data_IF_893717771321
#
_entry.id   IF_893717771321
#
_cell.length_a   1.000
_cell.length_b   1.000
_cell.length_c   1.000
_cell.angle_alpha   90.00
_cell.angle_beta   90.00
_cell.angle_gamma   90.00
#
_symmetry.space_group_name_H-M   'P 1'
#
loop_
_entity.id
_entity.type
_entity.pdbx_description
1 polymer ?
#
# COMPACT_ATOMS: atom_id res chain seq x y z
N UNK A 1 -17.23 10.75 6.62
CA UNK A 1 -16.87 10.04 5.60
C UNK A 1 -15.03 9.63 6.42
N UNK A 2 -15.67 7.93 6.36
CA UNK A 2 -14.02 7.61 6.58
C UNK A 2 -12.90 7.49 5.96
N UNK A 3 -11.71 8.11 7.06
CA UNK A 3 -10.26 8.48 5.58
C UNK A 3 -9.68 7.74 5.16
N UNK A 4 -9.79 7.59 4.20
CA UNK A 4 -9.42 6.49 2.93
C UNK A 4 -7.53 6.45 2.90
N UNK A 5 -7.29 7.54 3.34
CA UNK A 5 -5.68 7.42 3.52
C UNK A 5 -5.66 7.71 5.22
N UNK A 6 -4.10 7.33 5.76
CA UNK A 6 -3.27 7.49 6.85
C UNK A 6 -2.34 8.32 6.15
N UNK A 7 -1.71 9.04 7.32
CA UNK A 7 -0.54 9.53 7.03
C UNK A 7 0.51 8.93 7.73
N UNK A 8 1.44 8.38 6.92
CA UNK A 8 2.97 8.13 8.03
C UNK A 8 4.23 8.61 7.15
N UNK A 9 4.83 8.71 8.53
CA UNK A 9 6.47 9.56 8.08
C UNK A 9 7.41 8.25 7.74
N UNK A 10 8.22 8.26 6.69
CA UNK A 10 9.47 7.22 6.55
C UNK A 10 10.47 8.07 5.92
N UNK A 11 11.43 7.66 6.79
CA UNK A 11 12.85 8.36 6.40
C UNK A 11 12.39 10.16 6.28
N UNK A 12 11.97 10.91 7.22
CA UNK A 12 11.90 12.19 7.30
C UNK A 12 11.04 12.86 6.14
N UNK A 13 10.18 11.78 5.56
CA UNK A 13 8.95 12.14 4.80
C UNK A 13 7.80 11.53 5.24
N UNK A 14 6.85 12.99 5.20
CA UNK A 14 5.80 12.60 5.16
C UNK A 14 4.94 11.79 4.09
N UNK A 15 4.06 10.63 3.85
CA UNK A 15 3.33 9.90 3.36
C UNK A 15 2.26 9.64 3.08
N UNK A 16 0.79 10.20 2.58
CA UNK A 16 -0.20 9.63 2.23
C UNK A 16 -0.60 8.49 1.62
N UNK A 17 -0.84 7.24 2.69
CA UNK A 17 -1.24 6.13 2.38
C UNK A 17 -2.48 5.62 2.63
N UNK A 18 -2.86 4.76 1.47
CA UNK A 18 -4.70 4.27 1.52
C UNK A 18 -4.83 3.26 2.44
N UNK A 19 -5.99 3.44 3.05
CA UNK A 19 -5.96 2.49 4.35
C UNK A 19 -5.43 0.90 4.38
N UNK A 20 -5.47 0.29 2.86
CA UNK A 20 -5.11 -1.42 2.58
C UNK A 20 -3.85 -1.13 2.78
N UNK A 21 -2.81 0.00 2.33
CA UNK A 21 -1.20 -0.37 2.49
C UNK A 21 -0.80 -0.11 4.19
N UNK A 22 0.25 -0.93 4.24
CA UNK A 22 1.02 -0.89 5.40
C UNK A 22 2.61 -1.00 4.91
N UNK A 23 2.91 -0.31 5.75
CA UNK A 23 4.37 0.13 5.93
C UNK A 23 5.03 -1.19 6.36
N UNK A 24 6.33 -1.95 5.93
CA UNK A 24 7.12 -2.93 6.06
C UNK A 24 8.58 -2.44 6.49
N UNK A 25 9.28 -3.30 7.53
CA UNK A 25 10.67 -2.97 7.12
C UNK A 25 11.09 -2.40 5.76
N UNK A 26 11.38 -3.37 4.57
CA UNK A 26 11.69 -3.43 3.30
C UNK A 26 10.89 -2.43 2.23
N UNK A 27 9.86 -2.46 2.77
CA UNK A 27 8.78 -1.54 1.62
C UNK A 27 7.24 -1.55 2.00
N UNK A 28 6.41 -1.35 1.34
CA UNK A 28 4.81 -1.69 1.28
C UNK A 28 3.82 -2.93 1.29
N UNK A 29 3.08 -3.42 1.92
CA UNK A 29 2.17 -4.14 1.72
C UNK A 29 0.47 -3.93 1.38
N UNK A 30 -0.13 -4.09 0.43
CA UNK A 30 -1.27 -3.89 -0.12
C UNK A 30 -2.09 -5.39 0.32
N UNK A 31 -3.28 -4.81 0.90
CA UNK A 31 -3.62 -6.41 2.11
C UNK A 31 -4.97 -5.79 1.52
N UNK A 32 -5.80 -6.22 0.52
CA UNK A 32 -7.64 -6.18 0.69
C UNK A 32 -8.00 -7.31 0.96
N UNK A 33 -9.50 -7.34 2.21
CA UNK A 33 -10.15 -8.52 2.22
C UNK A 33 -11.27 -8.39 1.74
N UNK A 34 -12.07 -9.55 0.75
CA UNK A 34 -12.96 -9.49 -0.13
C UNK A 34 -14.02 -11.00 0.37
N UNK A 35 -15.14 -10.84 0.29
CA UNK A 35 -16.10 -11.90 0.52
C UNK A 35 -15.52 -13.49 0.85
N UNK A 36 -14.47 -13.53 -0.31
CA UNK A 36 -14.27 -15.04 -0.81
C UNK A 36 -12.35 -15.29 -0.84
N UNK A 37 -12.09 -14.16 0.37
CA UNK A 37 -10.63 -14.28 0.50
C UNK A 37 -9.61 -12.91 0.70
N UNK A 38 -8.67 -13.27 0.70
CA UNK A 38 -7.95 -12.23 0.88
C UNK A 38 -6.74 -11.94 -0.13
N UNK A 39 -6.39 -10.59 -0.95
CA UNK A 39 -5.47 -10.59 -1.84
C UNK A 39 -4.36 -9.54 -0.92
N UNK A 40 -3.12 -10.17 -1.29
CA UNK A 40 -2.20 -9.82 -0.41
C UNK A 40 -0.89 -9.55 -1.58
N UNK A 41 -0.16 -8.70 -1.61
CA UNK A 41 1.24 -8.31 -2.07
C UNK A 41 2.26 -7.41 -1.82
N UNK A 42 3.65 -7.73 -1.29
CA UNK A 42 4.72 -6.95 -1.16
C UNK A 42 5.21 -5.95 -2.00
N UNK A 43 5.63 -4.75 -1.95
CA UNK A 43 6.41 -3.96 -3.14
C UNK A 43 7.57 -3.58 -2.17
N UNK A 44 8.85 -4.08 -2.43
CA UNK A 44 9.83 -3.73 -1.96
C UNK A 44 10.49 -2.62 -2.23
N UNK A 45 11.11 -1.74 -1.73
CA UNK A 45 11.77 -0.23 -1.94
C UNK A 45 12.70 -0.49 -2.76
N UNK A 46 13.65 -1.66 -2.76
CA UNK A 46 15.10 -2.03 -3.28
C UNK A 46 14.51 -1.98 -4.63
N UNK A 47 13.15 -2.65 -4.93
CA UNK A 47 13.06 -2.95 -6.47
C UNK A 47 12.28 -2.22 -7.18
N UNK A 48 12.07 -1.01 -6.31
CA UNK A 48 10.84 0.08 -6.71
C UNK A 48 11.55 1.30 -6.99
N UNK A 49 13.06 2.11 -6.43
CA UNK A 49 13.56 2.93 -6.08
C UNK A 49 13.40 3.37 -5.28
N UNK A 50 12.86 3.40 -3.91
CA UNK A 50 12.63 3.90 -3.03
C UNK A 50 11.05 3.82 -2.43
N UNK A 51 10.95 4.65 -0.94
CA UNK A 51 9.97 3.98 0.16
C UNK A 51 8.62 5.05 -1.18
N UNK A 52 8.82 6.21 -1.64
CA UNK A 52 7.77 6.53 -2.05
C UNK A 52 7.23 6.12 -3.87
N UNK A 53 8.04 5.24 -4.20
CA UNK A 53 7.41 4.65 -5.76
C UNK A 53 7.24 3.18 -5.39
N UNK A 54 7.67 2.56 -4.17
CA UNK A 54 6.57 1.13 -3.63
C UNK A 54 5.56 1.43 -3.16
N UNK A 55 5.67 2.60 -2.63
CA UNK A 55 4.07 2.98 -2.15
C UNK A 55 2.86 3.07 -3.21
N UNK A 56 3.81 3.71 -4.43
CA UNK A 56 2.74 4.22 -5.27
C UNK A 56 2.20 3.04 -5.98
N UNK A 57 3.23 2.01 -6.56
CA UNK A 57 2.97 0.45 -6.78
C UNK A 57 2.15 -0.16 -5.98
N UNK A 58 2.08 0.03 -4.47
CA UNK A 58 1.05 -0.77 -3.44
C UNK A 58 -0.48 -0.34 -3.47
N UNK A 59 -0.35 1.62 -4.19
CA UNK A 59 -1.88 2.15 -3.83
C UNK A 59 -2.09 1.38 -5.33
N UNK A 60 -1.67 1.37 -6.59
CA UNK A 60 -2.17 0.91 -7.58
C UNK A 60 -3.11 -0.56 -7.82
N UNK A 61 -2.11 -1.76 -7.05
CA UNK A 61 -2.20 -2.80 -6.87
C UNK A 61 -3.52 -2.86 -5.84
N UNK A 62 -3.58 -1.77 -4.84
CA UNK A 62 -5.13 -1.85 -4.01
C UNK A 62 -6.15 -1.64 -4.66
N UNK A 63 -6.28 -0.76 -5.68
CA UNK A 63 -7.02 0.06 -7.31
C UNK A 63 -7.39 -2.06 -7.87
N UNK A 64 -6.25 -2.56 -8.31
CA UNK A 64 -6.28 -3.37 -9.13
C UNK A 64 -7.58 -4.28 -8.07
N UNK A 65 -7.14 -4.82 -6.86
CA UNK A 65 -7.63 -5.66 -6.01
C UNK A 65 -9.05 -5.05 -5.43
N UNK A 66 -9.47 -4.32 -5.48
CA UNK A 66 -11.08 -3.47 -5.49
C UNK A 66 -11.59 -3.97 -6.56
N UNK A 67 -11.24 -3.23 -8.15
CA UNK A 67 -11.55 -3.53 -9.15
C UNK A 67 -12.01 -4.63 -9.22
N UNK A 68 -11.59 -6.00 -8.80
CA UNK A 68 -11.57 -7.80 -8.91
C UNK A 68 -12.89 -8.11 -7.86
N UNK A 69 -13.48 -7.45 -7.22
CA UNK A 69 -14.59 -7.58 -6.24
C UNK A 69 -15.82 -7.23 -6.46
#
# INVERSE_FOLDING_TARGET
>A
MARSTKVIEVNGETLEVPMYVNRTRSGWQARVRHAIGTASQHFADAHYGGARQSLQAAADAVKRFLAQT
#
